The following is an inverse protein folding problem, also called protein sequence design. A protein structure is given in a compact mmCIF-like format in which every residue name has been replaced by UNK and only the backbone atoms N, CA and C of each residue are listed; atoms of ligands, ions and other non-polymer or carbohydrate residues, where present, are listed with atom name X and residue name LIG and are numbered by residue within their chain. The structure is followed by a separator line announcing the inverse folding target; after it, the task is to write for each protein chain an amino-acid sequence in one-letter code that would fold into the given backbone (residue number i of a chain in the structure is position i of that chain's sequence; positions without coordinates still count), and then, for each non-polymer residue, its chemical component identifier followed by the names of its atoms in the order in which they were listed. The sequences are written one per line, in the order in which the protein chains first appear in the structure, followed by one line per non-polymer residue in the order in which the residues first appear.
data_IF_594178231839
#
_entry.id   IF_594178231839
#
_cell.length_a   1.000
_cell.length_b   1.000
_cell.length_c   1.000
_cell.angle_alpha   90.00
_cell.angle_beta   90.00
_cell.angle_gamma   90.00
#
_symmetry.space_group_name_H-M   'P 1'
#
loop_
_entity.id
_entity.type
_entity.pdbx_description
1 polymer ?
#
# COMPACT_ATOMS: atom_id res chain seq x y z
N UNK A 1 3.11 33.55 28.36
CA UNK A 1 2.57 33.91 26.88
C UNK A 1 3.51 32.80 26.41
N UNK A 2 2.55 31.67 26.04
CA UNK A 2 2.78 30.30 25.83
C UNK A 2 3.31 30.38 24.08
N UNK A 3 4.40 30.37 23.73
CA UNK A 3 4.92 29.75 22.79
C UNK A 3 4.60 27.95 22.63
N UNK A 4 3.41 27.72 22.15
CA UNK A 4 3.16 26.24 21.12
C UNK A 4 2.86 26.48 20.32
N UNK A 5 3.36 26.94 19.15
CA UNK A 5 3.68 26.60 17.80
C UNK A 5 3.37 25.03 17.44
N UNK A 6 2.30 24.88 17.24
CA UNK A 6 2.20 23.54 17.09
C UNK A 6 2.52 23.71 15.55
N UNK A 7 3.66 22.56 15.40
CA UNK A 7 4.10 22.47 13.63
C UNK A 7 3.48 21.50 12.96
N UNK A 8 2.63 21.52 12.10
CA UNK A 8 1.50 21.72 11.34
C UNK A 8 1.80 20.01 11.18
N UNK A 9 3.24 19.23 10.50
CA UNK A 9 3.50 17.81 10.96
C UNK A 9 3.36 16.98 11.92
N UNK A 10 3.22 17.54 13.10
CA UNK A 10 3.67 16.74 14.14
C UNK A 10 2.02 16.40 15.03
N UNK A 11 0.94 18.02 14.46
CA UNK A 11 -0.16 17.56 14.55
C UNK A 11 -0.38 16.16 14.05
N UNK A 12 -0.28 16.28 12.62
CA UNK A 12 -1.07 15.28 12.09
C UNK A 12 -1.03 13.59 12.51
N UNK A 13 0.58 13.73 13.07
CA UNK A 13 0.48 12.43 13.37
C UNK A 13 0.08 11.89 15.12
N UNK A 14 -0.15 13.30 15.99
CA UNK A 14 -0.68 13.25 16.98
C UNK A 14 -2.34 12.93 17.02
N UNK A 15 -3.13 13.55 15.81
CA UNK A 15 -4.16 12.95 16.10
C UNK A 15 -4.86 11.40 15.45
N UNK A 16 -4.05 10.81 15.19
CA UNK A 16 -4.32 9.51 14.52
C UNK A 16 -3.56 8.27 15.39
N UNK A 17 -2.88 8.35 16.37
CA UNK A 17 -2.07 7.89 17.26
C UNK A 17 -2.89 7.52 18.82
N UNK A 18 -3.92 8.11 19.08
CA UNK A 18 -4.48 8.18 20.18
C UNK A 18 -5.42 7.61 19.82
N UNK A 19 -6.51 6.65 20.85
CA UNK A 19 -7.66 5.99 20.44
C UNK A 19 -8.90 7.21 20.60
N UNK A 20 -7.97 8.21 21.77
CA UNK A 20 -9.96 8.95 22.04
C UNK A 20 -9.71 10.38 20.82
N UNK A 21 -8.64 10.55 19.45
CA UNK A 21 -9.02 11.36 18.39
C UNK A 21 -9.13 10.22 17.40
N UNK A 22 -9.61 9.12 17.09
CA UNK A 22 -9.69 8.59 16.71
C UNK A 22 -11.20 7.94 15.93
N UNK A 23 -11.75 8.59 17.39
CA UNK A 23 -13.31 8.79 17.36
C UNK A 23 -13.82 9.38 16.50
N UNK A 24 -13.25 10.64 16.36
CA UNK A 24 -13.71 12.09 15.69
C UNK A 24 -13.64 12.27 14.48
N UNK A 25 -12.94 11.56 13.74
CA UNK A 25 -12.73 11.81 12.32
C UNK A 25 -14.03 10.50 11.55
N UNK A 26 -15.48 10.44 12.15
CA UNK A 26 -16.31 9.53 11.57
C UNK A 26 -16.76 9.83 10.03
N UNK A 27 -15.95 10.66 9.39
CA UNK A 27 -16.39 10.69 8.27
C UNK A 27 -14.87 10.37 6.89
N UNK A 28 -14.79 9.28 6.31
CA UNK A 28 -13.49 9.08 6.14
C UNK A 28 -13.20 10.18 4.54
N UNK A 29 -14.63 11.14 4.54
CA UNK A 29 -14.56 12.27 3.43
C UNK A 29 -13.29 13.53 3.88
N UNK A 30 -13.80 13.42 4.67
CA UNK A 30 -12.53 14.98 5.91
C UNK A 30 -11.10 14.53 5.92
N UNK A 31 -11.32 13.11 5.66
CA UNK A 31 -9.35 12.90 5.47
C UNK A 31 -9.31 12.56 4.66
N UNK A 32 -10.09 12.54 3.79
CA UNK A 32 -9.81 12.66 1.92
C UNK A 32 -9.81 14.34 1.44
N UNK A 33 -10.52 14.94 2.18
CA UNK A 33 -10.31 16.50 1.58
C UNK A 33 -8.55 16.89 2.04
N UNK A 34 -8.29 16.81 3.42
CA UNK A 34 -7.00 17.07 3.56
C UNK A 34 -5.81 16.54 2.98
N UNK A 35 -6.34 15.54 2.05
CA UNK A 35 -5.16 14.77 1.22
C UNK A 35 -4.37 13.37 1.61
N UNK A 36 -5.29 13.34 3.01
CA UNK A 36 -4.91 12.06 3.51
C UNK A 36 -5.19 10.89 3.11
N UNK A 37 -4.39 9.98 3.70
CA UNK A 37 -5.19 8.21 3.05
C UNK A 37 -5.70 7.85 4.52
N UNK A 38 -7.14 6.59 4.51
CA UNK A 38 -7.45 6.51 5.62
C UNK A 38 -6.80 5.18 6.18
N UNK A 39 -6.69 4.75 7.58
CA UNK A 39 -5.82 3.97 7.94
C UNK A 39 -5.74 2.31 7.34
N UNK A 40 -6.68 1.79 6.36
CA UNK A 40 -7.16 0.56 5.97
C UNK A 40 -6.03 1.16 4.70
N UNK A 41 -5.91 1.82 3.63
CA UNK A 41 -5.29 1.91 2.78
C UNK A 41 -3.89 2.50 2.91
N UNK A 42 -3.66 3.30 3.89
CA UNK A 42 -1.91 3.32 4.53
C UNK A 42 -1.95 2.02 5.25
N UNK A 43 -2.44 1.00 5.24
CA UNK A 43 -1.73 0.22 5.92
C UNK A 43 -1.46 -0.67 4.61
N UNK A 44 -2.12 -1.17 3.24
CA UNK A 44 -2.39 -1.46 2.04
C UNK A 44 -0.65 -0.91 1.69
N UNK A 45 -0.98 0.62 1.12
CA UNK A 45 0.54 1.19 0.70
C UNK A 45 1.49 1.05 1.36
N UNK A 46 1.71 0.54 2.59
CA UNK A 46 2.82 -0.12 3.39
C UNK A 46 3.33 -1.32 3.13
N UNK A 47 2.32 -2.26 2.63
CA UNK A 47 2.33 -3.78 2.56
C UNK A 47 2.76 -3.35 0.49
N UNK A 48 2.44 -2.89 -0.06
CA UNK A 48 2.71 -2.48 -1.27
C UNK A 48 4.28 -2.24 -1.58
N UNK A 49 4.31 -1.25 -0.49
CA UNK A 49 5.97 -0.35 -0.78
C UNK A 49 6.77 -1.85 -0.23
N UNK A 50 6.36 -2.94 0.83
CA UNK A 50 7.50 -3.72 1.26
C UNK A 50 7.38 -4.70 0.01
N UNK A 51 6.39 -5.37 -0.24
CA UNK A 51 6.02 -5.58 -1.62
C UNK A 51 6.88 -5.89 -3.03
N UNK A 52 7.09 -4.39 -3.36
CA UNK A 52 8.15 -3.59 -4.32
C UNK A 52 9.65 -4.21 -4.09
N UNK A 53 9.74 -3.91 -2.87
CA UNK A 53 11.34 -4.12 -1.80
C UNK A 53 11.56 -5.21 -2.00
N UNK A 54 10.57 -6.06 -1.68
CA UNK A 54 11.00 -8.05 -1.52
C UNK A 54 11.16 -8.09 -3.31
N UNK A 55 10.39 -7.73 -4.06
CA UNK A 55 10.23 -8.26 -5.52
C UNK A 55 11.83 -7.49 -6.37
N UNK A 56 12.26 -6.56 -6.02
CA UNK A 56 13.44 -5.84 -6.70
C UNK A 56 14.65 -5.44 -6.20
N UNK A 57 14.77 -5.93 -4.68
CA UNK A 57 16.08 -5.35 -3.46
C UNK A 57 15.81 -6.97 -2.93
N UNK A 58 16.00 -8.37 -3.44
CA UNK A 58 15.98 -9.61 -3.28
C UNK A 58 17.27 -9.65 -2.47
N UNK A 59 18.68 -8.79 -2.35
CA UNK A 59 20.14 -8.80 -1.69
C UNK A 59 19.77 -8.23 -0.15
N UNK A 60 18.82 -7.36 0.14
CA UNK A 60 18.69 -6.52 1.37
C UNK A 60 17.96 -7.20 1.94
N UNK A 61 16.48 -8.15 1.09
CA UNK A 61 15.45 -8.39 1.60
C UNK A 61 15.42 -10.04 2.50
N UNK A 62 15.32 -10.15 3.95
CA UNK A 62 14.88 -11.44 4.71
C UNK A 62 14.44 -12.70 3.90
N UNK A 63 15.96 -13.32 3.76
CA UNK A 63 15.46 -14.61 2.33
C UNK A 63 14.32 -15.34 3.24
N UNK A 64 13.82 -15.88 4.48
CA UNK A 64 12.67 -16.48 4.34
C UNK A 64 10.81 -15.57 3.97
N UNK A 65 11.32 -14.39 3.77
CA UNK A 65 10.33 -13.31 3.57
C UNK A 65 10.22 -13.17 1.96
N UNK A 66 10.56 -14.34 1.28
CA UNK A 66 10.64 -13.89 -0.60
C UNK A 66 9.10 -14.06 -1.08
N UNK A 67 8.60 -13.31 -1.83
CA UNK A 67 7.77 -13.42 -2.75
C UNK A 67 8.09 -13.96 -3.86
N UNK A 68 7.46 -15.08 -4.30
CA UNK A 68 7.19 -16.01 -5.23
C UNK A 68 6.58 -15.39 -6.56
N UNK A 69 7.19 -14.80 -7.71
CA UNK A 69 6.17 -14.56 -8.58
C UNK A 69 5.97 -15.71 -9.31
N UNK A 70 4.32 -15.52 -9.84
CA UNK A 70 4.22 -16.36 -10.77
C UNK A 70 4.16 -16.83 -12.18
N UNK A 71 4.99 -17.97 -12.15
CA UNK A 71 5.56 -18.59 -13.91
C UNK A 71 4.31 -18.94 -14.75
N UNK A 72 3.80 -18.43 -15.51
CA UNK A 72 2.96 -18.72 -16.62
C UNK A 72 3.35 -19.79 -17.62
N UNK A 73 3.12 -21.26 -17.85
CA UNK A 73 4.26 -21.97 -18.96
C UNK A 73 3.41 -21.83 -20.07
N UNK A 74 2.41 -20.67 -20.24
CA UNK A 74 2.38 -19.88 -21.61
C UNK A 74 1.76 -18.88 -21.10
N UNK A 75 2.60 -17.49 -21.74
CA UNK A 75 1.84 -16.32 -21.63
C UNK A 75 0.85 -16.28 -22.56
N UNK A 76 -0.51 -16.11 -22.51
CA UNK A 76 -1.43 -15.24 -23.53
C UNK A 76 -1.00 -13.98 -24.17
N UNK A 77 -0.98 -14.30 -25.31
CA UNK A 77 -0.40 -12.60 -25.87
C UNK A 77 -0.76 -11.59 -25.13
N UNK A 78 -1.75 -11.64 -24.53
CA UNK A 78 -2.25 -10.37 -24.32
C UNK A 78 -2.36 -9.49 -22.75
N UNK A 79 -1.58 -10.69 -21.30
CA UNK A 79 -0.74 -10.48 -20.46
C UNK A 79 0.65 -10.44 -20.06
N UNK A 80 0.66 -9.47 -20.25
CA UNK A 80 2.37 -9.63 -20.04
C UNK A 80 2.27 -8.61 -18.00
N UNK A 81 1.40 -9.51 -17.59
CA UNK A 81 1.72 -8.41 -16.26
C UNK A 81 2.55 -9.43 -14.92
N UNK A 82 3.06 -8.78 -14.38
CA UNK A 82 3.72 -9.49 -13.00
C UNK A 82 2.70 -9.81 -12.42
N UNK A 83 2.49 -11.59 -12.01
CA UNK A 83 1.24 -11.62 -11.00
C UNK A 83 1.95 -12.59 -9.71
N UNK A 84 1.87 -12.48 -8.44
CA UNK A 84 2.29 -13.13 -7.85
C UNK A 84 1.60 -14.62 -7.07
N UNK A 85 2.39 -15.12 -6.50
CA UNK A 85 1.56 -16.27 -5.96
C UNK A 85 1.42 -16.15 -4.45
N UNK A 86 0.00 -16.48 -4.19
CA UNK A 86 -0.91 -16.48 -3.15
C UNK A 86 -0.64 -17.77 -2.58
N UNK A 87 0.11 -17.79 -1.24
CA UNK A 87 0.35 -18.98 -0.81
C UNK A 87 -1.03 -19.57 0.28
N UNK A 88 -0.97 -20.84 0.51
CA UNK A 88 -2.45 -21.53 1.03
C UNK A 88 -2.59 -20.66 2.16
N UNK A 89 -1.31 -20.15 3.51
CA UNK A 89 -1.66 -19.72 4.42
C UNK A 89 -1.70 -18.65 4.47
N UNK A 90 -3.34 -18.36 5.18
CA UNK A 90 -3.48 -16.98 5.12
C UNK A 90 -3.27 -16.03 6.75
N UNK A 91 -3.18 -14.77 6.35
CA UNK A 91 -2.78 -13.64 7.33
C UNK A 91 -1.26 -13.29 7.41
N UNK A 92 -0.62 -14.15 6.67
CA UNK A 92 0.75 -13.85 6.36
C UNK A 92 1.30 -12.47 5.81
N UNK A 93 2.36 -12.40 6.09
CA UNK A 93 2.76 -11.47 4.74
C UNK A 93 2.71 -11.30 3.31
N UNK A 94 3.21 -12.61 2.89
CA UNK A 94 2.87 -13.15 1.68
C UNK A 94 1.63 -13.41 1.39
N UNK A 95 0.39 -13.77 1.61
CA UNK A 95 -0.76 -13.94 1.41
C UNK A 95 -1.42 -12.61 0.82
N UNK A 96 -1.31 -11.68 2.21
CA UNK A 96 -1.63 -10.04 2.33
C UNK A 96 -0.71 -9.45 1.07
N UNK A 97 0.36 -9.64 1.00
CA UNK A 97 1.11 -8.70 -0.16
C UNK A 97 0.86 -9.38 -1.58
N UNK A 98 0.59 -10.80 -1.46
CA UNK A 98 0.22 -11.08 -2.94
C UNK A 98 -1.54 -10.91 -3.30
N UNK A 99 -2.01 -10.97 -2.67
CA UNK A 99 -3.70 -10.15 -2.78
C UNK A 99 -4.09 -9.11 -2.83
N UNK A 100 -3.07 -8.11 -2.00
CA UNK A 100 -2.91 -6.74 -2.40
C UNK A 100 -2.54 -6.12 -3.96
N UNK A 101 -1.10 -6.67 -4.06
CA UNK A 101 -0.47 -6.72 -5.16
C UNK A 101 -1.30 -7.48 -6.67
N UNK A 102 -1.79 -8.24 -6.45
CA UNK A 102 -2.88 -8.47 -7.84
C UNK A 102 -3.63 -8.28 -8.00
N UNK A 103 -4.67 -7.35 -6.79
CA UNK A 103 -5.74 -6.39 -7.24
C UNK A 103 -5.27 -5.31 -7.85
N UNK A 104 -3.39 -4.77 -7.84
CA UNK A 104 -3.94 -3.82 -8.60
C UNK A 104 -3.77 -3.85 -10.34
N UNK A 105 -3.90 -2.61 -10.80
CA UNK A 105 -3.81 -2.52 -12.52
C UNK A 105 -2.54 -2.96 -12.97
N UNK A 106 -2.92 -3.78 -14.23
CA UNK A 106 -1.31 -3.75 -14.66
C UNK A 106 -0.84 -2.90 -15.14
N UNK A 107 -0.84 -1.66 -15.23
CA UNK A 107 -0.04 -0.52 -15.49
C UNK A 107 0.55 -0.56 -14.39
N UNK A 108 0.48 -0.48 -13.48
CA UNK A 108 1.36 0.02 -11.76
C UNK A 108 1.52 -1.28 -11.27
N UNK A 109 1.53 -2.42 -11.76
CA UNK A 109 2.03 -3.88 -11.60
C UNK A 109 3.45 -4.17 -11.87
N UNK A 110 3.68 -3.40 -13.61
CA UNK A 110 4.35 -3.39 -14.35
C UNK A 110 5.70 -2.45 -14.43
N UNK A 111 5.33 -1.36 -13.39
CA UNK A 111 6.34 -0.29 -12.75
C UNK A 111 7.45 -0.88 -12.93
N UNK A 112 9.04 -0.34 -13.23
CA UNK A 112 10.45 -0.69 -12.32
C UNK A 112 10.72 -0.13 -11.42
N UNK A 113 10.11 1.67 -11.26
CA UNK A 113 10.40 2.83 -10.99
C UNK A 113 9.72 2.75 -9.13
N UNK A 114 10.42 2.74 -8.83
CA UNK A 114 9.71 2.80 -6.87
C UNK A 114 9.10 4.28 -6.89
N UNK A 115 9.22 4.92 -7.13
CA UNK A 115 8.69 6.75 -7.14
C UNK A 115 7.18 6.46 -7.88
N UNK A 116 7.05 5.96 -8.89
CA UNK A 116 6.34 6.27 -9.62
C UNK A 116 5.24 4.79 -9.55
N UNK A 117 5.43 4.07 -8.49
CA UNK A 117 4.68 2.65 -8.53
C UNK A 117 3.79 3.12 -7.09
N UNK A 118 4.70 3.69 -6.19
CA UNK A 118 3.76 4.67 -5.26
C UNK A 118 3.02 5.46 -5.34
N UNK A 119 3.41 6.58 -6.25
CA UNK A 119 2.72 7.37 -6.77
C UNK A 119 1.39 6.82 -6.98
N UNK A 120 1.35 5.88 -8.18
CA UNK A 120 0.38 5.55 -8.72
C UNK A 120 -0.19 4.38 -7.80
N UNK A 121 0.00 3.98 -6.89
CA UNK A 121 -0.92 3.45 -6.21
C UNK A 121 -1.49 3.87 -5.14
N UNK A 122 -0.82 5.37 -4.70
CA UNK A 122 -1.69 6.03 -3.62
C UNK A 122 -2.88 6.57 -4.73
N UNK A 123 -2.58 6.72 -5.66
CA UNK A 123 -3.78 7.27 -6.50
C UNK A 123 -5.13 6.24 -6.85
N UNK A 124 -4.40 5.43 -6.71
CA UNK A 124 -5.33 3.92 -6.79
C UNK A 124 -6.35 3.90 -5.77
N UNK A 125 -5.57 3.56 -4.52
CA UNK A 125 -5.80 3.55 -3.01
C UNK A 125 -6.73 4.75 -3.01
N UNK A 126 -6.49 5.90 -3.55
CA UNK A 126 -8.01 7.21 -3.22
C UNK A 126 -8.74 6.89 -3.70
N UNK A 127 -8.56 6.60 -4.88
CA UNK A 127 -9.88 6.28 -5.66
C UNK A 127 -10.89 5.10 -5.50
N UNK A 128 -10.42 4.50 -4.78
CA UNK A 128 -10.91 2.94 -4.30
C UNK A 128 -11.99 3.67 -2.88
N UNK A 129 -11.38 4.80 -2.45
CA UNK A 129 -12.57 4.62 -1.15
C UNK A 129 -13.07 5.40 -1.75
N UNK A 130 -13.05 6.40 -2.80
CA UNK A 130 -13.84 7.68 -3.47
C UNK A 130 -15.22 6.92 -3.71
N UNK A 131 -15.38 5.62 -4.13
CA UNK A 131 -15.88 4.81 -5.10
C UNK A 131 -17.02 4.08 -3.99
N UNK A 132 -16.51 3.58 -2.42
CA UNK A 132 -17.20 3.03 -1.79
C UNK A 132 -18.01 4.09 -0.97
#
# INVERSE_FOLDING_TARGET
ESTLAFSNDKTKVMILSTPQMSRVHHNFRDVLKIGWLPINERRDLKLLKSCFKALHNAETWPGYLKIIKQEFPKEPRSSNSIRLVVPTENGTFQDNSSKQFNNLPETIRNCKDYKTFLRLSRIFLRSRVQSD
#
